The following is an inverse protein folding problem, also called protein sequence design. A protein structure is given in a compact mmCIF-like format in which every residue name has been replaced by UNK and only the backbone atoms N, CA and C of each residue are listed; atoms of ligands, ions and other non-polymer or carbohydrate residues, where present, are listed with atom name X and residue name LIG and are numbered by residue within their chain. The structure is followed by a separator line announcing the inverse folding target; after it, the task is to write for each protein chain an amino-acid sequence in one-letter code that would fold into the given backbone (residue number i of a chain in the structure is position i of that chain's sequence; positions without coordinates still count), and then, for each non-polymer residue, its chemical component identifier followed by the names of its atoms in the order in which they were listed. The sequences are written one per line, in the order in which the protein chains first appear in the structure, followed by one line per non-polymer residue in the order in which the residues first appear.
data_IF_397137206565
#
_entry.id   IF_397137206565
#
_cell.length_a   1.000
_cell.length_b   1.000
_cell.length_c   1.000
_cell.angle_alpha   90.00
_cell.angle_beta   90.00
_cell.angle_gamma   90.00
#
_symmetry.space_group_name_H-M   'P 1'
#
loop_
_entity.id
_entity.type
_entity.pdbx_description
1 polymer ?
#
# COMPACT_ATOMS: atom_id res chain seq x y z
N UNK A 1 -5.33 -8.56 -10.74
CA UNK A 1 -3.94 -8.31 -11.11
C UNK A 1 -3.50 -10.22 -11.08
N UNK A 2 -2.75 -10.83 -12.59
CA UNK A 2 -2.35 -11.95 -12.20
C UNK A 2 -1.33 -11.92 -11.12
N UNK A 3 -0.57 -13.56 -10.79
CA UNK A 3 0.07 -13.68 -10.42
C UNK A 3 1.76 -12.90 -10.99
N UNK A 4 2.03 -13.35 -11.77
CA UNK A 4 2.84 -13.32 -12.63
C UNK A 4 3.52 -11.49 -12.65
N UNK A 5 1.77 -10.72 -13.63
CA UNK A 5 2.79 -8.99 -12.60
C UNK A 5 2.49 -9.05 -11.51
N UNK A 6 1.93 -9.40 -10.20
CA UNK A 6 2.78 -8.72 -8.93
C UNK A 6 3.56 -9.35 -8.87
N UNK A 7 4.40 -10.54 -9.11
CA UNK A 7 5.82 -10.68 -8.66
C UNK A 7 6.76 -9.77 -9.66
N UNK A 8 6.64 -9.46 -10.63
CA UNK A 8 7.38 -8.07 -10.93
C UNK A 8 7.25 -6.74 -10.59
N UNK A 9 6.20 -6.65 -10.20
CA UNK A 9 5.79 -5.44 -9.05
C UNK A 9 6.76 -5.91 -7.68
N UNK A 10 6.98 -6.89 -6.68
CA UNK A 10 7.92 -7.33 -6.13
C UNK A 10 8.92 -7.47 -6.43
N UNK A 11 9.32 -7.66 -7.54
CA UNK A 11 10.90 -7.18 -7.71
C UNK A 11 11.36 -6.06 -8.29
N UNK A 12 10.58 -5.44 -8.95
CA UNK A 12 10.61 -4.06 -9.07
C UNK A 12 10.92 -3.31 -7.36
N UNK A 13 9.76 -3.35 -6.39
CA UNK A 13 10.33 -2.68 -5.41
C UNK A 13 11.09 -3.16 -4.09
N UNK A 14 11.29 -4.64 -4.02
CA UNK A 14 11.26 -5.36 -3.18
C UNK A 14 12.77 -5.93 -3.88
N UNK A 15 13.37 -6.15 -5.21
CA UNK A 15 13.92 -7.34 -5.41
C UNK A 15 13.97 -8.71 -5.20
N UNK A 16 14.80 -9.51 -4.73
CA UNK A 16 15.22 -10.81 -4.73
C UNK A 16 15.01 -11.10 -3.13
N UNK A 17 14.32 -10.04 -2.36
CA UNK A 17 13.94 -10.67 -1.19
C UNK A 17 12.35 -11.41 -1.01
N UNK A 18 12.69 -12.20 0.27
CA UNK A 18 12.17 -13.59 0.37
C UNK A 18 10.64 -13.15 1.17
N UNK A 19 11.02 -11.69 2.13
CA UNK A 19 10.38 -11.29 3.08
C UNK A 19 10.48 -9.71 2.90
N UNK A 20 9.39 -8.64 3.04
CA UNK A 20 9.30 -7.49 3.32
C UNK A 20 8.41 -7.28 4.00
N UNK A 21 8.09 -5.59 4.56
CA UNK A 21 7.31 -5.26 5.17
C UNK A 21 6.20 -4.08 4.39
N UNK A 22 4.98 -4.04 4.67
CA UNK A 22 4.12 -3.19 4.03
C UNK A 22 4.66 -1.84 4.27
N UNK A 23 3.95 -0.62 4.26
CA UNK A 23 4.19 0.52 4.83
C UNK A 23 3.57 0.87 6.21
N UNK A 24 3.04 -0.01 6.54
CA UNK A 24 2.62 0.02 8.31
C UNK A 24 3.63 -1.28 9.14
N UNK A 25 4.17 -1.24 8.62
CA UNK A 25 5.17 -2.22 9.23
C UNK A 25 5.15 -3.57 9.29
N UNK A 26 3.84 -4.38 8.58
CA UNK A 26 3.35 -5.84 8.29
C UNK A 26 4.23 -6.65 7.50
N UNK A 27 4.55 -7.68 7.97
CA UNK A 27 5.68 -8.49 7.07
C UNK A 27 4.92 -8.95 6.44
N UNK A 28 5.31 -9.24 5.56
CA UNK A 28 5.08 -9.72 4.11
C UNK A 28 5.87 -11.15 3.19
N UNK A 29 5.07 -11.74 2.86
CA UNK A 29 6.21 -12.90 2.26
C UNK A 29 5.63 -13.11 0.58
N UNK A 30 6.61 -12.92 -0.25
CA UNK A 30 7.05 -12.68 -1.59
C UNK A 30 6.56 -13.93 -2.49
N UNK A 31 5.82 -15.21 -1.93
CA UNK A 31 5.11 -16.32 -2.54
C UNK A 31 3.59 -16.26 -2.25
N UNK A 32 3.39 -15.59 -1.25
CA UNK A 32 2.27 -15.71 -0.28
C UNK A 32 1.47 -14.58 -1.29
N UNK A 33 0.97 -13.80 -2.06
CA UNK A 33 0.50 -13.38 -3.15
C UNK A 33 -0.96 -13.46 -3.28
N UNK A 34 -1.81 -13.46 -3.05
CA UNK A 34 -3.25 -13.29 -3.10
C UNK A 34 -3.75 -14.19 -1.69
N UNK A 35 -3.10 -14.77 -0.72
CA UNK A 35 -3.17 -15.63 0.50
C UNK A 35 -3.86 -14.97 1.30
N UNK A 36 -4.98 -15.04 1.69
CA UNK A 36 -5.36 -15.01 3.36
C UNK A 36 -4.70 -15.35 4.31
N UNK A 37 -3.31 -14.98 4.52
CA UNK A 37 -2.69 -15.54 6.12
C UNK A 37 -1.60 -14.87 6.50
N UNK A 38 -0.90 -15.28 7.71
CA UNK A 38 -0.39 -14.30 8.32
C UNK A 38 0.89 -13.20 7.56
N UNK A 39 1.24 -13.64 6.14
CA UNK A 39 2.35 -12.86 5.62
C UNK A 39 1.46 -12.70 4.22
N UNK A 40 0.85 -12.94 4.13
CA UNK A 40 0.12 -12.90 2.59
C UNK A 40 -0.15 -11.36 2.36
N UNK A 41 -0.25 -10.99 1.05
CA UNK A 41 -0.18 -9.72 0.17
C UNK A 41 -0.90 -9.79 -0.80
N UNK A 42 -1.05 -8.28 -1.40
CA UNK A 42 -1.87 -8.04 -2.03
C UNK A 42 -0.82 -6.85 -3.12
N UNK A 43 -1.69 -6.30 -4.62
CA UNK A 43 -1.20 -4.85 -5.17
C UNK A 43 -2.66 -3.94 -5.10
N UNK A 44 -2.61 -3.14 -4.49
CA UNK A 44 -3.68 -2.22 -4.51
C UNK A 44 -3.38 -0.74 -5.16
N UNK A 45 -4.44 0.15 -4.61
CA UNK A 45 -4.43 1.33 -5.46
C UNK A 45 -4.08 2.31 -4.20
N UNK A 46 -3.26 3.18 -4.17
CA UNK A 46 -3.47 4.21 -3.40
C UNK A 46 -4.78 5.38 -3.57
N UNK A 47 -5.09 5.51 -4.41
CA UNK A 47 -6.18 6.50 -5.26
C UNK A 47 -7.22 5.18 -5.63
N UNK A 48 -8.32 4.75 -5.09
CA UNK A 48 -9.09 3.78 -5.74
C UNK A 48 -9.39 3.74 -6.64
N UNK A 49 -9.85 2.87 -7.66
CA UNK A 49 -10.49 2.67 -9.04
C UNK A 49 -11.88 2.96 -8.79
N UNK A 50 -12.56 2.77 -7.91
CA UNK A 50 -14.14 3.09 -7.58
C UNK A 50 -14.20 5.27 -7.38
N UNK A 51 -12.88 5.68 -7.18
CA UNK A 51 -12.82 7.46 -7.05
C UNK A 51 -11.80 7.59 -8.15
N UNK A 52 -12.15 7.09 -9.12
CA UNK A 52 -11.37 7.51 -10.62
C UNK A 52 -9.81 7.58 -10.44
N UNK A 53 -9.26 6.27 -9.41
CA UNK A 53 -7.92 6.12 -9.48
C UNK A 53 -7.27 5.95 -11.00
N UNK A 54 -6.13 5.99 -11.60
CA UNK A 54 -5.53 5.43 -12.73
C UNK A 54 -5.07 4.59 -11.91
N UNK A 55 -4.78 3.30 -13.32
CA UNK A 55 -4.15 1.98 -13.01
C UNK A 55 -2.71 1.89 -13.48
N UNK A 56 -2.26 3.18 -13.27
CA UNK A 56 -0.69 3.16 -14.34
C UNK A 56 0.07 2.65 -12.52
N UNK A 57 1.79 2.41 -12.98
CA UNK A 57 2.57 2.68 -11.65
C UNK A 57 2.72 3.53 -10.46
N UNK A 58 2.39 4.74 -10.66
CA UNK A 58 2.67 5.38 -9.93
C UNK A 58 1.33 5.27 -8.75
N UNK A 59 0.20 4.47 -9.29
CA UNK A 59 -0.77 4.66 -8.09
C UNK A 59 -0.68 3.37 -7.77
N UNK A 60 0.12 2.23 -8.08
CA UNK A 60 0.12 0.87 -7.01
C UNK A 60 0.60 0.95 -6.33
N UNK A 61 0.45 0.08 -5.13
CA UNK A 61 1.07 -0.44 -3.92
C UNK A 61 1.09 -1.60 -3.52
N UNK A 62 1.94 -2.35 -2.68
CA UNK A 62 2.04 -4.09 -2.13
C UNK A 62 1.79 -3.42 -0.61
N UNK A 63 1.26 -4.14 -0.14
CA UNK A 63 0.62 -4.53 0.98
C UNK A 63 -0.41 -5.79 1.82
N UNK A 64 0.17 -5.78 3.30
CA UNK A 64 -0.64 -6.62 3.94
C UNK A 64 -1.97 -7.14 3.27
N UNK A 65 -2.55 -7.93 3.35
CA UNK A 65 -3.97 -8.57 2.89
C UNK A 65 -4.81 -7.80 3.80
N UNK A 66 -4.46 -7.79 5.28
CA UNK A 66 -5.26 -6.74 6.18
C UNK A 66 -5.15 -5.50 6.46
N UNK A 67 -4.12 -4.82 5.78
CA UNK A 67 -3.74 -3.49 5.88
C UNK A 67 -4.95 -2.85 4.35
N UNK A 68 -5.03 -3.79 3.67
CA UNK A 68 -5.83 -3.67 2.57
C UNK A 68 -7.41 -3.54 2.63
N UNK A 69 -7.50 -4.32 3.50
CA UNK A 69 -9.25 -4.38 3.93
C UNK A 69 -9.15 -3.17 5.26
N UNK A 70 -8.77 -2.77 5.84
CA UNK A 70 -8.64 -1.88 6.85
C UNK A 70 -8.30 -0.57 6.09
N UNK A 71 -7.70 0.04 4.96
CA UNK A 71 -8.21 1.14 3.94
C UNK A 71 -8.87 1.13 3.17
N UNK A 72 -9.42 -0.21 2.51
CA UNK A 72 -10.34 0.05 1.87
C UNK A 72 -10.35 1.29 0.78
N UNK A 73 -11.56 1.50 0.31
CA UNK A 73 -11.83 2.70 -0.41
C UNK A 73 -11.45 3.99 0.10
N UNK A 74 -11.29 4.07 1.19
CA UNK A 74 -10.85 5.71 2.07
C UNK A 74 -9.94 5.91 1.21
N UNK A 75 -9.91 7.69 0.84
CA UNK A 75 -8.97 8.36 0.53
C UNK A 75 -9.70 9.66 0.54
N UNK A 76 -8.63 10.88 0.77
CA UNK A 76 -7.15 10.65 0.46
C UNK A 76 -6.72 10.24 2.17
N UNK A 77 -7.49 10.56 3.42
CA UNK A 77 -7.49 9.94 4.69
C UNK A 77 -8.00 8.98 4.96
N UNK A 78 -7.03 7.75 5.79
CA UNK A 78 -7.25 6.08 6.27
C UNK A 78 -6.98 5.62 6.89
N UNK A 79 -7.75 5.33 8.20
CA UNK A 79 -6.30 5.18 9.78
C UNK A 79 -6.66 3.21 9.16
N UNK A 80 -5.28 2.92 9.38
CA UNK A 80 -5.05 1.77 9.89
C UNK A 80 -4.56 1.55 11.17
N UNK A 81 -5.16 0.20 11.81
CA UNK A 81 -5.07 0.44 13.08
C UNK A 81 -5.97 1.21 14.07
N UNK A 82 -4.75 2.35 14.53
CA UNK A 82 -4.97 3.27 15.10
C UNK A 82 -4.18 4.53 14.59
N UNK A 83 -3.55 4.09 13.73
CA UNK A 83 -2.59 4.96 13.29
C UNK A 83 -3.22 5.86 11.96
N UNK A 84 -3.36 7.02 11.87
CA UNK A 84 -3.79 7.96 10.80
C UNK A 84 -3.04 8.10 9.23
N UNK A 85 -3.24 7.91 8.02
CA UNK A 85 -2.42 8.07 7.06
C UNK A 85 -3.20 9.43 6.13
N UNK A 86 -2.23 9.67 5.29
CA UNK A 86 -3.03 10.86 4.22
C UNK A 86 -2.18 10.02 2.31
N UNK A 87 -2.87 9.80 1.76
CA UNK A 87 -2.01 9.59 0.62
C UNK A 87 -2.18 11.14 -0.39
N UNK A 88 -0.84 11.86 -0.81
CA UNK A 88 -0.65 12.30 -1.69
C UNK A 88 -0.39 11.87 -3.29
N UNK A 89 -0.61 13.12 -4.18
CA UNK A 89 -0.26 12.81 -5.52
C UNK A 89 0.90 13.94 -5.68
N UNK A 90 1.85 13.84 -6.40
CA UNK A 90 2.77 14.66 -6.84
C UNK A 90 2.71 14.58 -8.40
N UNK A 91 1.76 15.86 -8.96
CA UNK A 91 2.26 15.67 -10.52
C UNK A 91 3.22 16.11 -11.11
N UNK A 92 4.43 16.63 -10.81
CA UNK A 92 5.54 16.19 -12.00
C UNK A 92 6.02 14.94 -12.18
N UNK A 93 5.65 13.85 -11.31
CA UNK A 93 6.33 13.02 -11.43
C UNK A 93 4.93 11.54 -11.54
N UNK A 94 4.01 12.10 -12.15
CA UNK A 94 2.49 11.33 -11.91
C UNK A 94 2.45 10.03 -10.81
N UNK A 95 2.90 10.30 -9.48
CA UNK A 95 2.60 9.21 -8.66
C UNK A 95 1.94 9.89 -7.53
N UNK A 96 1.57 8.55 -6.48
CA UNK A 96 1.03 8.78 -4.87
C UNK A 96 1.98 8.61 -3.75
N UNK A 97 1.92 8.79 -2.92
CA UNK A 97 2.55 8.51 -1.97
C UNK A 97 1.73 8.50 -0.56
N UNK A 98 2.35 7.53 0.89
CA UNK A 98 1.43 7.68 1.80
C UNK A 98 2.36 8.23 2.88
N UNK A 99 2.05 9.04 3.76
CA UNK A 99 2.05 9.79 4.75
C UNK A 99 1.76 9.42 5.84
N UNK A 100 2.30 9.03 7.21
CA UNK A 100 1.76 8.97 8.43
C UNK A 100 1.43 10.26 8.90
N UNK A 101 -0.17 10.80 9.04
CA UNK A 101 -0.29 12.05 9.94
C UNK A 101 0.20 12.07 11.16
N UNK A 102 1.04 12.74 11.85
CA UNK A 102 1.62 12.75 13.24
C UNK A 102 0.37 13.55 13.76
N UNK A 103 0.25 13.73 14.85
CA UNK A 103 -0.55 14.49 16.07
C UNK A 103 0.03 15.13 16.20
N UNK A 104 0.63 16.56 15.95
CA UNK A 104 1.23 17.47 16.70
C UNK A 104 1.23 17.19 18.12
N UNK A 105 1.72 16.60 19.13
CA UNK A 105 2.20 17.07 20.80
C UNK A 105 2.61 18.68 20.37
N UNK A 106 2.07 19.38 20.55
CA UNK A 106 2.25 20.58 20.65
C UNK A 106 1.67 20.78 21.99
N UNK A 107 2.58 20.54 23.05
CA UNK A 107 2.97 20.42 24.49
C UNK A 107 3.17 20.98 24.85
N UNK A 108 2.05 22.33 25.40
CA UNK A 108 2.60 23.86 26.43
C UNK A 108 4.08 23.67 26.79
#
# INVERSE_FOLDING_TARGET
MDRSEALKIWEHEFGDLDYAYDFVGRKIKREDYDVENQVGWIVGYMRPLSQNGPTHIGNIIIMHHHTAREKGDSYPYFKVEEVEYVVRYVEKGDYYFIEKVQEDDDED
#
